data_IF_284676343944
#
_entry.id   IF_284676343944
#
_cell.length_a   1.000
_cell.length_b   1.000
_cell.length_c   1.000
_cell.angle_alpha   90.00
_cell.angle_beta   90.00
_cell.angle_gamma   90.00
#
_symmetry.space_group_name_H-M   'P 1'
#
loop_
_entity.id
_entity.type
_entity.pdbx_description
1 polymer ?
#
# COMPACT_ATOMS: atom_id res chain seq x y z
N UNK A 1 1.12 -38.55 1.01
CA UNK A 1 0.49 -37.71 1.69
C UNK A 1 0.93 -36.86 2.88
N UNK A 2 1.77 -36.84 3.12
CA UNK A 2 2.41 -36.00 4.16
C UNK A 2 3.14 -34.72 2.94
N UNK A 3 3.97 -34.84 2.04
CA UNK A 3 4.69 -34.36 1.32
C UNK A 3 3.43 -32.77 0.82
N UNK A 4 2.04 -32.98 0.63
CA UNK A 4 1.51 -32.16 -0.09
C UNK A 4 1.33 -31.41 1.17
N UNK A 5 1.03 -31.86 2.13
CA UNK A 5 0.62 -30.65 3.60
C UNK A 5 1.71 -29.75 3.57
N UNK A 6 3.07 -29.84 3.50
CA UNK A 6 4.07 -29.08 3.48
C UNK A 6 4.07 -28.37 2.44
N UNK A 7 3.77 -28.59 1.42
CA UNK A 7 4.21 -27.63 0.15
C UNK A 7 2.97 -26.94 0.13
N UNK A 8 1.90 -27.07 0.45
CA UNK A 8 0.52 -26.60 0.55
C UNK A 8 0.92 -25.65 1.50
N UNK A 9 1.64 -25.97 2.81
CA UNK A 9 1.40 -24.34 3.76
C UNK A 9 2.79 -23.61 3.84
N UNK A 10 3.69 -24.16 2.51
CA UNK A 10 4.88 -23.62 2.43
C UNK A 10 4.22 -22.62 1.35
N UNK A 11 3.24 -22.67 0.16
CA UNK A 11 2.71 -21.76 -0.52
C UNK A 11 1.58 -20.90 -0.28
N UNK A 12 0.82 -21.12 0.84
CA UNK A 12 -0.21 -20.42 2.03
C UNK A 12 0.73 -19.34 2.72
N UNK A 13 2.44 -19.56 3.25
CA UNK A 13 2.91 -18.52 4.03
C UNK A 13 3.34 -17.74 2.74
N UNK A 14 4.06 -17.85 1.34
CA UNK A 14 4.65 -17.59 0.50
C UNK A 14 3.53 -16.65 0.31
N UNK A 15 2.44 -16.61 -0.07
CA UNK A 15 1.30 -15.66 -0.35
C UNK A 15 0.43 -14.77 0.21
N UNK A 16 0.40 -15.31 1.56
CA UNK A 16 0.37 -14.21 2.59
C UNK A 16 1.67 -13.20 2.88
N UNK A 17 2.38 -13.20 2.44
CA UNK A 17 3.82 -12.17 2.70
C UNK A 17 3.12 -10.87 1.65
N UNK A 18 3.13 -11.37 0.76
CA UNK A 18 2.08 -10.15 -0.02
C UNK A 18 1.05 -9.26 0.19
N UNK A 19 0.01 -9.51 0.98
CA UNK A 19 -1.06 -9.31 1.72
C UNK A 19 -0.58 -8.85 2.48
N UNK A 20 0.68 -8.86 3.75
CA UNK A 20 0.73 -8.38 4.71
C UNK A 20 2.14 -7.26 4.63
N UNK A 21 2.90 -7.28 3.11
CA UNK A 21 3.69 -6.33 3.31
C UNK A 21 2.53 -4.53 2.63
N UNK A 22 1.33 -5.22 1.90
CA UNK A 22 0.50 -4.33 1.23
C UNK A 22 -0.52 -3.67 2.49
N UNK A 23 -0.77 -4.59 4.02
CA UNK A 23 -1.47 -4.03 4.82
C UNK A 23 -0.24 -3.07 5.52
N UNK A 24 1.07 -3.48 5.84
CA UNK A 24 2.20 -2.46 6.52
C UNK A 24 2.18 -1.12 5.70
N UNK A 25 2.03 -0.88 3.86
CA UNK A 25 2.30 -0.28 3.26
C UNK A 25 0.55 1.08 3.74
N UNK A 26 -0.26 0.35 3.65
CA UNK A 26 -1.29 1.12 3.52
C UNK A 26 -1.09 1.59 5.42
N UNK A 27 -1.16 1.00 6.07
CA UNK A 27 -0.62 1.25 7.56
C UNK A 27 0.11 2.79 7.78
N UNK A 28 1.37 2.83 6.88
CA UNK A 28 2.41 3.68 7.09
C UNK A 28 2.25 4.83 6.48
N UNK A 29 1.69 4.79 5.31
CA UNK A 29 0.78 5.76 4.64
C UNK A 29 -0.17 6.19 5.38
N UNK A 30 -0.63 5.90 5.58
CA UNK A 30 -2.13 6.14 7.03
C UNK A 30 -1.19 7.67 7.82
N UNK A 31 -0.64 6.65 8.72
CA UNK A 31 0.31 8.00 10.12
C UNK A 31 1.18 8.92 8.68
N UNK A 32 1.59 8.61 8.22
CA UNK A 32 2.49 9.87 7.31
C UNK A 32 1.10 10.65 6.77
N UNK A 33 -0.57 10.08 6.10
CA UNK A 33 -1.36 11.07 5.57
C UNK A 33 -1.84 12.02 6.87
N UNK A 34 -2.16 11.62 7.75
CA UNK A 34 -2.74 12.06 9.49
C UNK A 34 -1.45 13.37 9.64
N UNK A 35 -0.02 13.28 8.93
CA UNK A 35 1.03 14.08 9.54
C UNK A 35 0.66 15.10 8.64
N UNK A 36 0.08 14.97 7.68
CA UNK A 36 0.36 16.06 6.51
C UNK A 36 -0.71 17.65 6.71
N UNK A 37 -0.58 18.44 6.90
CA UNK A 37 -1.12 19.58 7.61
C UNK A 37 -2.37 20.42 6.43
N UNK A 38 -2.05 20.26 5.17
CA UNK A 38 -2.76 21.03 3.79
C UNK A 38 -3.57 19.34 3.29
N UNK A 39 -4.85 19.89 2.77
CA UNK A 39 -6.03 18.91 2.53
C UNK A 39 -5.22 18.61 1.01
N UNK A 40 -5.10 17.41 1.26
CA UNK A 40 -4.50 16.47 -0.43
C UNK A 40 -5.69 16.83 -1.51
N UNK A 41 -4.78 17.13 -2.71
CA UNK A 41 -6.11 16.86 -3.84
C UNK A 41 -6.30 15.42 -4.65
N UNK A 42 -7.00 15.24 -3.93
CA UNK A 42 -7.28 13.53 -3.98
C UNK A 42 -7.19 12.81 -5.71
N UNK A 43 -7.38 13.71 -6.73
CA UNK A 43 -6.84 13.25 -7.98
C UNK A 43 -5.45 13.16 -8.45
N UNK A 44 -4.84 14.89 -8.00
CA UNK A 44 -3.57 14.75 -8.04
C UNK A 44 -2.52 14.11 -7.77
N UNK A 45 -2.67 13.40 -6.50
CA UNK A 45 -1.44 12.93 -6.02
C UNK A 45 -1.96 11.23 -6.40
N UNK A 46 -3.65 11.09 -6.25
CA UNK A 46 -4.01 9.54 -7.27
C UNK A 46 -3.18 9.29 -8.77
N UNK A 47 -3.15 10.40 -9.54
CA UNK A 47 -2.20 9.99 -10.94
C UNK A 47 -1.00 10.37 -10.48
N UNK A 48 -0.48 11.18 -9.78
CA UNK A 48 1.14 11.36 -9.80
C UNK A 48 1.65 10.07 -8.95
N UNK A 49 0.70 9.65 -8.11
CA UNK A 49 0.98 7.74 -7.73
C UNK A 49 1.29 6.69 -8.66
N UNK A 50 -0.20 6.71 -9.55
CA UNK A 50 -0.14 5.61 -10.24
C UNK A 50 1.05 5.93 -11.72
N UNK A 51 1.32 7.42 -11.95
CA UNK A 51 2.73 7.31 -12.85
C UNK A 51 3.56 7.06 -12.29
N UNK A 52 4.08 7.57 -10.94
CA UNK A 52 5.18 7.10 -10.16
C UNK A 52 5.47 5.54 -10.11
N UNK A 53 4.19 4.80 -9.79
CA UNK A 53 4.11 3.29 -9.96
C UNK A 53 4.32 2.51 -11.30
N UNK A 54 3.73 3.27 -12.13
CA UNK A 54 4.12 2.56 -13.59
C UNK A 54 5.65 3.08 -14.10
N UNK A 55 6.25 4.11 -13.52
CA UNK A 55 7.66 4.51 -13.77
C UNK A 55 8.72 3.22 -13.01
N UNK A 56 8.03 2.61 -11.80
CA UNK A 56 8.89 1.84 -11.25
C UNK A 56 9.06 0.25 -11.53
N UNK A 57 7.86 -0.03 -12.11
CA UNK A 57 7.64 -0.70 -13.18
C UNK A 57 7.52 -2.42 -12.31
N UNK A 58 7.73 -3.47 -13.51
CA UNK A 58 8.15 -4.28 -12.00
C UNK A 58 9.52 -4.72 -11.96
N UNK A 59 9.34 -4.68 -10.61
CA UNK A 59 11.26 -4.74 -9.99
C UNK A 59 12.00 -5.54 -10.53
N UNK A 60 12.82 -5.76 -11.20
CA UNK A 60 13.93 -6.97 -11.76
C UNK A 60 14.11 -7.93 -10.87
N UNK A 61 14.47 -7.40 -9.63
CA UNK A 61 14.85 -8.17 -8.42
C UNK A 61 13.41 -9.03 -7.41
N UNK A 62 12.34 -8.28 -7.61
CA UNK A 62 11.17 -9.08 -6.79
C UNK A 62 10.22 -9.36 -7.86
N UNK A 63 10.08 -10.20 -8.61
CA UNK A 63 8.97 -11.12 -9.76
C UNK A 63 8.11 -10.89 -8.64
N UNK A 64 8.04 -11.68 -7.51
CA UNK A 64 6.89 -12.31 -6.85
C UNK A 64 5.96 -10.96 -6.46
N UNK A 65 6.71 -10.18 -5.82
CA UNK A 65 6.06 -8.27 -4.59
C UNK A 65 6.62 -7.55 -5.75
N UNK A 66 5.63 -7.31 -6.71
CA UNK A 66 5.53 -5.88 -7.43
C UNK A 66 5.35 -4.71 -6.52
N UNK A 67 6.79 -3.72 -6.28
CA UNK A 67 7.03 -3.24 -5.60
C UNK A 67 5.87 -1.98 -5.55
N UNK A 68 5.14 -1.79 -7.19
CA UNK A 68 4.43 -0.96 -7.41
C UNK A 68 2.97 -1.03 -6.79
N UNK A 69 2.72 -2.51 -6.11
CA UNK A 69 1.31 -2.49 -5.29
C UNK A 69 2.03 -2.06 -3.61
N UNK A 70 2.72 -2.33 -3.12
CA UNK A 70 3.44 -1.45 -1.84
C UNK A 70 2.75 -0.20 -1.70
N UNK A 71 3.55 0.72 -3.06
CA UNK A 71 3.93 1.66 -3.14
C UNK A 71 2.44 2.57 -3.32
N UNK A 72 1.41 1.72 -4.33
CA UNK A 72 -0.08 1.93 -4.47
C UNK A 72 -0.96 1.88 -2.94
N UNK A 73 -0.70 1.18 -2.34
CA UNK A 73 -1.06 1.06 -1.05
C UNK A 73 -0.79 1.77 -0.18
N UNK A 74 0.57 2.62 -0.08
CA UNK A 74 0.50 3.05 0.25
C UNK A 74 0.46 4.78 0.06
N UNK A 75 0.12 5.08 -1.01
CA UNK A 75 -0.55 6.03 -1.37
C UNK A 75 -2.04 6.31 -0.87
N UNK A 76 -2.78 5.22 -1.06
CA UNK A 76 -4.11 4.75 -0.26
C UNK A 76 -4.04 5.34 0.87
N UNK A 77 -3.09 4.86 1.51
CA UNK A 77 -3.16 5.01 3.04
C UNK A 77 -3.11 6.08 3.25
N UNK A 78 -2.00 7.41 2.67
CA UNK A 78 -2.09 8.81 2.42
C UNK A 78 -3.10 9.39 2.52
N UNK A 79 -3.94 9.21 1.64
CA UNK A 79 -5.15 9.77 0.96
C UNK A 79 -5.70 9.54 2.02
N UNK A 80 -6.02 8.56 2.70
CA UNK A 80 -7.21 8.26 3.32
C UNK A 80 -6.96 8.99 4.83
N UNK A 81 -5.58 8.58 5.35
CA UNK A 81 -5.51 9.55 6.88
C UNK A 81 -6.00 11.15 6.79
N UNK A 82 -5.23 11.52 4.87
CA UNK A 82 -5.30 13.08 5.41
C UNK A 82 -6.76 13.18 5.25
N UNK A 83 -7.70 12.49 4.24
CA UNK A 83 -9.24 13.02 4.30
C UNK A 83 -9.60 12.89 6.09
N UNK A 84 -9.67 11.55 6.57
CA UNK A 84 -9.82 11.75 7.99
C UNK A 84 -9.65 12.39 8.91
N UNK A 85 -8.36 13.14 8.82
CA UNK A 85 -8.05 13.83 9.72
C UNK A 85 -8.36 15.54 8.62
N UNK A 86 -9.00 15.66 7.74
CA UNK A 86 -9.71 16.55 7.45
C UNK A 86 -10.98 16.79 7.56
N UNK A 87 -11.63 15.63 8.09
CA UNK A 87 -12.91 15.72 8.00
C UNK A 87 -12.91 15.73 9.87
N UNK A 88 -12.28 15.09 10.57
CA UNK A 88 -12.13 15.60 11.88
C UNK A 88 -11.55 16.90 12.41
N UNK A 89 -10.82 17.02 11.88
CA UNK A 89 -11.05 19.19 11.74
C UNK A 89 -12.06 20.27 11.53
N UNK A 90 -12.82 19.24 10.28
CA UNK A 90 -13.90 19.81 10.02
C UNK A 90 -15.46 19.97 10.80
N UNK A 91 -14.94 18.92 12.17
CA UNK A 91 -16.19 18.93 13.01
C UNK A 91 -16.12 19.42 14.14
N UNK A 92 -14.70 20.00 14.52
CA UNK A 92 -14.61 20.77 15.37
C UNK A 92 -14.16 22.35 15.33
#
# INVERSE_FOLDING_TARGET
MNLDISNTLLNTISSLDIMYISVIGVIVGFVLGLKINERLKLLHWLVLGLFVAFLLGSTPYYQEIPFSHIFLAGIVGVLFGNIFKSNLKAIK
#
